data_IF_604127182894
#
_entry.id   IF_604127182894
#
_cell.length_a   1.000
_cell.length_b   1.000
_cell.length_c   1.000
_cell.angle_alpha   90.00
_cell.angle_beta   90.00
_cell.angle_gamma   90.00
#
_symmetry.space_group_name_H-M   'P 1'
#
loop_
_entity.id
_entity.type
_entity.pdbx_description
1 polymer ?
#
# COMPACT_ATOMS: atom_id res chain seq x y z
N UNK A 1 67.69 25.46 -8.35
CA UNK A 1 66.67 25.05 -8.84
C UNK A 1 65.57 24.67 -9.00
N UNK A 2 65.47 25.73 -9.92
CA UNK A 2 64.99 25.31 -11.39
C UNK A 2 63.78 24.92 -11.49
N UNK A 3 62.44 24.98 -11.98
CA UNK A 3 62.25 25.62 -13.03
C UNK A 3 60.58 25.57 -13.13
N UNK A 4 60.02 26.73 -13.66
CA UNK A 4 58.98 26.86 -14.68
C UNK A 4 57.20 26.16 -14.53
N UNK A 5 56.56 26.39 -14.83
CA UNK A 5 55.23 26.66 -15.66
C UNK A 5 53.96 27.10 -15.62
N UNK A 6 53.63 27.70 -16.55
CA UNK A 6 52.14 28.22 -16.31
C UNK A 6 51.32 27.37 -16.75
N UNK A 7 49.75 27.75 -16.59
CA UNK A 7 48.33 26.57 -16.94
C UNK A 7 47.30 27.53 -16.61
N UNK A 8 46.89 27.96 -17.40
CA UNK A 8 45.51 28.59 -17.30
C UNK A 8 44.56 27.51 -17.45
N UNK A 9 43.53 27.10 -16.26
CA UNK A 9 42.68 26.10 -16.25
C UNK A 9 41.22 26.93 -16.58
N UNK A 10 40.54 26.89 -17.25
CA UNK A 10 39.27 27.64 -17.07
C UNK A 10 38.71 26.27 -16.40
N UNK A 11 37.63 27.21 -15.63
CA UNK A 11 36.88 26.91 -14.47
C UNK A 11 35.50 26.67 -15.97
N UNK A 12 35.21 25.36 -16.25
CA UNK A 12 34.49 24.62 -16.78
C UNK A 12 32.86 25.05 -15.66
N UNK A 13 32.43 25.55 -16.00
CA UNK A 13 31.16 25.86 -14.77
C UNK A 13 30.03 25.24 -15.23
N UNK A 14 29.91 23.54 -14.87
CA UNK A 14 29.25 22.53 -14.76
C UNK A 14 27.70 23.08 -14.45
N UNK A 15 26.60 23.24 -15.13
CA UNK A 15 25.33 24.03 -15.00
C UNK A 15 24.87 22.70 -14.61
N UNK A 16 24.90 22.17 -13.12
CA UNK A 16 24.00 20.96 -12.97
C UNK A 16 22.47 21.21 -12.64
N UNK A 17 22.04 20.86 -14.00
CA UNK A 17 20.07 20.77 -13.99
C UNK A 17 19.56 20.76 -12.51
N UNK A 18 19.58 21.54 -11.86
CA UNK A 18 18.43 22.16 -11.10
C UNK A 18 16.98 21.34 -11.04
N UNK A 19 16.93 19.80 -11.62
CA UNK A 19 15.20 19.59 -11.57
C UNK A 19 14.77 20.61 -9.93
N UNK A 20 13.89 20.94 -10.78
CA UNK A 20 12.61 21.75 -9.52
C UNK A 20 11.85 20.42 -8.96
N UNK A 21 12.22 20.63 -7.55
CA UNK A 21 11.51 19.89 -6.46
C UNK A 21 10.60 20.87 -6.33
N UNK A 22 9.37 20.95 -7.01
CA UNK A 22 8.22 21.76 -6.76
C UNK A 22 7.97 21.36 -4.89
N UNK A 23 8.56 22.31 -4.54
CA UNK A 23 7.98 22.33 -3.06
C UNK A 23 6.38 22.11 -2.43
N UNK A 24 6.67 20.85 -1.81
CA UNK A 24 5.40 20.66 -0.99
C UNK A 24 5.22 21.93 0.16
N UNK A 25 4.57 22.66 -0.51
CA UNK A 25 3.15 23.99 0.36
C UNK A 25 2.28 23.77 -0.20
N UNK A 26 2.06 21.97 -0.01
CA UNK A 26 0.22 21.86 0.58
C UNK A 26 -0.11 23.15 0.99
N UNK A 27 -0.91 23.86 0.53
CA UNK A 27 -1.80 24.86 1.34
C UNK A 27 -2.84 24.14 2.29
N UNK A 28 -2.49 23.62 3.40
CA UNK A 28 -3.05 23.07 4.41
C UNK A 28 -5.13 23.21 5.01
N UNK A 29 -5.07 23.46 4.30
CA UNK A 29 -7.26 24.24 4.05
C UNK A 29 -7.69 23.10 3.03
N UNK A 30 -7.68 22.09 3.86
CA UNK A 30 -8.77 20.66 2.96
C UNK A 30 -9.92 21.27 3.42
N UNK A 31 -10.29 21.86 4.62
CA UNK A 31 -11.32 21.96 4.39
C UNK A 31 -12.03 23.52 3.51
N UNK A 32 -11.18 24.80 3.14
CA UNK A 32 -11.65 25.17 2.67
C UNK A 32 -11.80 24.84 0.94
N UNK A 33 -10.58 24.04 0.68
CA UNK A 33 -10.72 23.25 -0.48
C UNK A 33 -12.24 22.61 -0.94
N UNK A 34 -12.36 21.66 -0.27
CA UNK A 34 -13.75 21.04 0.00
C UNK A 34 -15.07 21.91 0.33
N UNK A 35 -15.21 23.02 0.71
CA UNK A 35 -16.15 23.78 0.82
C UNK A 35 -15.92 24.61 -0.47
N UNK A 36 -14.96 24.74 -1.04
CA UNK A 36 -14.93 25.78 -2.37
C UNK A 36 -15.15 24.46 -3.85
N UNK A 37 -15.29 23.49 -3.44
CA UNK A 37 -15.40 22.72 -4.59
C UNK A 37 -16.66 22.94 -5.44
N UNK A 38 -17.79 23.52 -4.76
CA UNK A 38 -18.45 24.19 -5.62
C UNK A 38 -18.58 25.47 -7.16
N UNK A 39 -17.22 25.65 -6.51
CA UNK A 39 -16.26 26.65 -7.45
C UNK A 39 -15.63 25.83 -8.63
N UNK A 40 -15.90 26.83 -10.17
CA UNK A 40 -14.71 26.21 -11.06
C UNK A 40 -13.71 26.51 -10.76
N UNK A 41 -13.15 27.02 -9.92
CA UNK A 41 -11.66 27.15 -8.90
C UNK A 41 -11.38 25.97 -8.30
N UNK A 42 -12.68 25.61 -7.08
CA UNK A 42 -12.01 24.86 -6.13
C UNK A 42 -11.89 23.63 -6.87
N UNK A 43 -12.76 23.27 -7.95
CA UNK A 43 -12.61 21.79 -8.54
C UNK A 43 -11.06 21.64 -9.20
N UNK A 44 -10.99 22.83 -10.02
CA UNK A 44 -9.35 22.78 -10.44
C UNK A 44 -8.45 22.56 -9.26
N UNK A 45 -8.59 23.34 -8.66
CA UNK A 45 -7.53 23.18 -6.90
C UNK A 45 -7.90 21.56 -6.45
N UNK A 46 -8.84 20.85 -6.13
CA UNK A 46 -8.89 19.61 -6.04
C UNK A 46 -8.35 18.65 -6.62
N UNK A 47 -8.57 18.60 -8.36
CA UNK A 47 -8.20 17.95 -9.30
C UNK A 47 -6.41 18.03 -9.64
N UNK A 48 -5.44 19.19 -8.94
CA UNK A 48 -4.18 19.21 -8.84
C UNK A 48 -4.00 18.73 -7.74
N UNK A 49 -4.67 18.74 -6.71
CA UNK A 49 -4.33 18.12 -5.22
C UNK A 49 -4.08 16.49 -5.91
N UNK A 50 -5.47 16.19 -6.43
CA UNK A 50 -5.25 14.87 -6.40
C UNK A 50 -4.62 13.84 -7.17
N UNK A 51 -4.31 14.57 -8.60
CA UNK A 51 -2.82 14.43 -9.51
C UNK A 51 -1.39 14.43 -8.66
N UNK A 52 -1.22 15.24 -7.66
CA UNK A 52 -0.05 15.82 -7.16
C UNK A 52 0.30 14.49 -5.96
N UNK A 53 -0.93 14.57 -5.57
CA UNK A 53 -0.83 13.29 -4.36
C UNK A 53 -0.51 11.41 -5.14
N UNK A 54 -0.91 11.71 -6.09
CA UNK A 54 -0.41 10.51 -6.98
C UNK A 54 0.43 10.60 -7.20
N UNK A 55 0.93 11.38 -8.01
CA UNK A 55 2.17 11.83 -8.56
C UNK A 55 3.42 11.15 -7.52
N UNK A 56 3.59 12.60 -6.67
CA UNK A 56 4.12 12.32 -5.58
C UNK A 56 4.61 10.78 -5.19
N UNK A 57 3.25 9.93 -5.01
CA UNK A 57 3.58 8.78 -4.50
C UNK A 57 3.91 8.42 -3.86
N UNK A 58 5.34 7.39 -3.68
CA UNK A 58 6.21 6.82 -2.32
C UNK A 58 7.33 8.55 -2.23
N UNK A 59 7.39 9.30 -3.08
CA UNK A 59 8.68 10.50 -2.44
C UNK A 59 8.21 11.26 -1.76
N UNK A 60 6.76 11.34 -1.21
CA UNK A 60 6.02 12.25 -0.18
C UNK A 60 6.57 11.76 1.17
N UNK A 61 7.52 13.14 1.74
CA UNK A 61 7.76 13.18 2.61
C UNK A 61 7.10 13.25 4.11
N UNK A 62 7.88 12.04 5.26
CA UNK A 62 6.68 11.80 6.42
C UNK A 62 6.00 12.56 7.12
N UNK A 63 6.65 13.92 6.88
CA UNK A 63 5.76 15.21 8.03
C UNK A 63 4.97 15.82 6.75
N UNK A 64 4.79 16.00 5.42
CA UNK A 64 4.39 16.05 4.66
C UNK A 64 2.79 15.47 4.77
N UNK A 65 3.25 13.67 4.85
CA UNK A 65 2.27 12.79 4.93
C UNK A 65 1.72 12.73 6.40
N UNK A 66 2.07 13.08 7.37
CA UNK A 66 1.54 13.18 8.40
C UNK A 66 0.48 14.39 8.51
N UNK A 67 1.03 15.22 8.12
CA UNK A 67 0.40 16.60 8.08
C UNK A 67 -1.24 16.95 7.12
N UNK A 68 -1.00 16.04 5.86
CA UNK A 68 -2.06 15.83 5.39
C UNK A 68 -3.35 14.67 5.78
N UNK A 69 -2.54 13.66 6.27
CA UNK A 69 -3.01 12.72 7.44
C UNK A 69 -4.27 13.28 8.28
N UNK A 70 -3.31 13.98 9.25
CA UNK A 70 -3.91 14.68 10.05
C UNK A 70 -5.14 15.66 9.74
N UNK A 71 -4.89 16.26 8.99
CA UNK A 71 -6.33 17.52 8.24
C UNK A 71 -7.29 16.47 7.41
N UNK A 72 -6.77 15.40 6.98
CA UNK A 72 -8.23 14.82 6.22
C UNK A 72 -8.85 13.92 7.52
N UNK A 73 -8.14 13.38 8.31
CA UNK A 73 -8.94 12.90 9.45
C UNK A 73 -10.09 14.27 10.34
N UNK A 74 -9.57 15.11 10.07
CA UNK A 74 -10.20 16.36 10.82
C UNK A 74 -11.49 16.96 9.65
N UNK A 75 -11.17 16.03 8.54
CA UNK A 75 -12.50 16.34 7.35
C UNK A 75 -13.47 15.07 7.35
N UNK A 76 -13.26 14.33 8.56
CA UNK A 76 -13.87 12.95 7.30
C UNK A 76 -15.28 13.05 7.77
N UNK A 77 -15.93 13.82 8.24
CA UNK A 77 -17.21 14.46 8.21
C UNK A 77 -17.99 14.75 6.78
N UNK A 78 -16.81 15.36 6.00
CA UNK A 78 -17.03 15.81 4.93
C UNK A 78 -16.85 14.80 4.02
N UNK A 79 -15.66 13.93 4.06
CA UNK A 79 -15.33 13.28 2.63
C UNK A 79 -16.57 12.00 2.15
N UNK A 80 -17.52 12.65 1.86
CA UNK A 80 -18.41 11.75 1.25
C UNK A 80 -18.00 11.33 0.07
N UNK A 81 -19.08 10.40 -0.69
CA UNK A 81 -18.82 10.05 -2.23
C UNK A 81 -18.18 11.09 -3.27
N UNK A 82 -18.60 12.33 -3.22
CA UNK A 82 -17.80 13.25 -4.22
C UNK A 82 -16.72 13.19 -3.66
N UNK A 83 -15.84 12.93 -2.38
CA UNK A 83 -14.53 12.61 -2.32
C UNK A 83 -13.63 11.61 -2.73
N UNK A 84 -13.82 10.40 -3.43
CA UNK A 84 -13.64 9.52 -3.13
C UNK A 84 -12.09 9.22 -3.78
N UNK A 85 -12.26 10.13 -5.50
CA UNK A 85 -10.66 10.08 -5.84
C UNK A 85 -9.51 10.66 -4.61
N UNK A 86 -9.69 11.56 -3.66
CA UNK A 86 -8.98 12.18 -3.13
C UNK A 86 -8.95 10.60 -1.98
N UNK A 87 -9.51 10.24 -1.36
CA UNK A 87 -9.34 8.38 -0.89
C UNK A 87 -9.11 8.02 -1.17
N UNK A 88 -9.27 7.53 -2.49
CA UNK A 88 -8.69 6.78 -3.63
C UNK A 88 -6.53 6.98 -3.46
N UNK A 89 -6.67 8.30 -3.79
CA UNK A 89 -5.22 8.47 -3.71
C UNK A 89 -4.65 8.18 -2.83
N UNK A 90 -5.26 8.45 -1.40
CA UNK A 90 -4.80 8.42 0.03
C UNK A 90 -4.69 6.65 0.11
N UNK A 91 -5.56 5.85 -0.19
CA UNK A 91 -5.24 4.54 0.56
C UNK A 91 -3.84 3.94 -0.19
N UNK A 92 -3.80 4.08 -1.62
CA UNK A 92 -2.47 3.72 -2.65
C UNK A 92 -1.38 3.93 -1.62
N UNK A 93 -1.02 5.17 -0.96
CA UNK A 93 0.19 5.35 -0.82
C UNK A 93 0.67 4.59 -0.02
N UNK A 94 2.31 3.87 0.13
CA UNK A 94 2.62 3.03 0.84
C UNK A 94 2.81 3.27 2.24
N UNK A 95 2.65 2.74 2.89
CA UNK A 95 2.49 3.44 4.70
C UNK A 95 2.73 2.41 5.67
N UNK A 96 3.11 1.35 5.44
CA UNK A 96 3.19 0.10 6.40
C UNK A 96 5.12 -0.07 6.87
N UNK A 97 6.00 0.60 6.25
CA UNK A 97 7.38 0.98 6.55
C UNK A 97 7.73 1.91 6.88
N UNK A 98 6.75 2.87 7.39
CA UNK A 98 6.99 4.38 7.44
C UNK A 98 7.66 4.44 9.46
N UNK A 99 7.45 5.49 9.90
CA UNK A 99 7.79 5.79 11.18
C UNK A 99 6.24 5.07 11.95
N UNK A 100 6.76 4.93 13.62
CA UNK A 100 5.38 3.89 14.08
C UNK A 100 4.32 5.47 14.29
N UNK A 101 4.40 7.08 14.14
CA UNK A 101 3.90 7.72 14.25
C UNK A 101 3.54 8.20 13.22
N UNK A 102 3.32 8.39 12.26
CA UNK A 102 2.81 8.25 10.69
C UNK A 102 2.04 6.49 10.45
N UNK A 103 2.50 5.72 10.95
CA UNK A 103 1.98 4.40 10.81
C UNK A 103 0.15 4.18 11.86
N UNK A 104 0.97 5.00 13.10
CA UNK A 104 -0.66 5.14 13.70
C UNK A 104 -1.54 6.37 13.51
N UNK A 105 -0.97 7.23 13.01
CA UNK A 105 -2.05 8.23 12.11
C UNK A 105 -3.07 7.82 10.76
N UNK A 106 -2.07 6.84 10.20
CA UNK A 106 -2.35 6.51 8.70
C UNK A 106 -3.86 5.62 9.07
N UNK A 107 -3.26 4.70 10.24
CA UNK A 107 -4.39 3.77 10.79
C UNK A 107 -5.31 4.08 11.27
N UNK A 108 -5.39 5.22 12.45
CA UNK A 108 -6.42 6.02 12.39
C UNK A 108 -7.31 6.66 11.75
N UNK A 109 -6.87 6.86 10.53
CA UNK A 109 -7.34 7.91 9.53
C UNK A 109 -8.53 6.78 8.55
N UNK A 110 -7.49 5.40 8.50
CA UNK A 110 -8.68 3.99 7.65
C UNK A 110 -9.88 3.83 8.94
N UNK A 111 -9.57 3.87 10.33
CA UNK A 111 -10.55 3.46 11.26
C UNK A 111 -11.77 4.32 11.15
N UNK A 112 -11.55 5.84 11.43
CA UNK A 112 -12.45 6.38 11.45
C UNK A 112 -13.46 7.29 10.12
N UNK A 113 -12.95 6.56 9.24
CA UNK A 113 -13.03 6.79 7.49
C UNK A 113 -14.04 5.41 7.58
N UNK A 114 -13.62 4.54 8.08
CA UNK A 114 -14.81 3.57 7.49
C UNK A 114 -15.69 3.41 9.11
N UNK A 115 -15.57 4.07 9.88
CA UNK A 115 -16.52 3.61 10.90
C UNK A 115 -17.35 5.19 10.50
N UNK A 116 -17.42 5.97 9.89
CA UNK A 116 -18.08 7.38 9.49
C UNK A 116 -18.22 7.03 8.45
N UNK A 117 -18.02 6.62 7.40
CA UNK A 117 -18.44 6.05 5.94
C UNK A 117 -17.89 4.84 5.13
N UNK A 118 -18.87 3.61 5.59
CA UNK A 118 -18.81 2.49 5.66
C UNK A 118 -18.93 2.39 3.89
N UNK A 119 -19.03 2.94 3.28
CA UNK A 119 -18.84 2.52 1.78
C UNK A 119 -17.62 2.41 1.25
N UNK A 120 -16.70 3.48 1.94
CA UNK A 120 -15.20 3.40 1.77
C UNK A 120 -14.56 1.80 2.39
N UNK A 121 -15.06 1.18 3.52
CA UNK A 121 -14.94 -0.45 3.95
C UNK A 121 -13.99 -1.13 2.89
N UNK A 122 -15.03 -1.60 1.85
CA UNK A 122 -14.60 -2.33 0.98
C UNK A 122 -12.97 -1.91 0.09
N UNK A 123 -13.49 -0.56 -0.30
CA UNK A 123 -11.85 -0.07 -0.97
C UNK A 123 -10.46 -0.48 -0.26
N UNK A 124 -11.07 0.22 1.50
CA UNK A 124 -9.32 0.21 2.46
C UNK A 124 -9.77 -1.43 2.37
N UNK A 125 -10.42 -2.42 2.66
CA UNK A 125 -9.96 -3.83 2.81
C UNK A 125 -9.42 -4.28 1.51
N UNK A 126 -9.44 -3.62 -0.24
CA UNK A 126 -9.04 -4.03 -1.09
C UNK A 126 -7.89 -3.61 -0.58
N UNK A 127 -7.17 -2.19 -0.77
CA UNK A 127 -6.26 -2.04 -0.41
C UNK A 127 -5.33 -2.39 0.65
N UNK A 128 -5.78 -2.95 1.26
CA UNK A 128 -4.63 -3.84 3.06
C UNK A 128 -4.43 -5.22 2.11
N UNK A 129 -5.97 -5.80 1.59
CA UNK A 129 -5.28 -7.35 1.38
C UNK A 129 -4.57 -6.74 0.20
N UNK A 130 -4.34 -6.00 -0.87
CA UNK A 130 -3.42 -6.16 -1.87
C UNK A 130 -2.28 -5.77 -1.39
N UNK A 131 -1.49 -5.57 -0.31
CA UNK A 131 0.12 -5.27 0.25
C UNK A 131 -0.03 -6.72 0.95
N UNK A 132 -0.70 -7.58 0.95
CA UNK A 132 -0.62 -8.91 1.11
C UNK A 132 0.78 -9.77 0.70
N UNK A 133 1.01 -8.70 -0.65
CA UNK A 133 1.94 -9.83 -1.64
C UNK A 133 3.38 -9.54 -1.22
N UNK A 134 3.71 -8.69 -0.17
CA UNK A 134 4.75 -8.18 0.21
C UNK A 134 5.02 -7.05 -0.88
N UNK A 135 6.99 -6.83 0.27
CA UNK A 135 7.33 -5.41 -1.34
C UNK A 135 7.90 -6.32 -2.56
N UNK A 136 7.74 -5.74 -3.70
CA UNK A 136 8.65 -5.95 -4.44
C UNK A 136 10.41 -6.05 -4.64
N UNK A 137 11.11 -6.45 -3.50
CA UNK A 137 12.31 -6.94 -3.25
C UNK A 137 12.56 -7.73 -3.71
N UNK A 138 13.20 -7.85 -4.43
CA UNK A 138 13.51 -9.28 -5.22
C UNK A 138 14.66 -10.41 -4.11
N UNK A 139 14.20 -9.86 -3.17
CA UNK A 139 15.46 -10.38 -2.21
C UNK A 139 15.56 -10.56 -0.57
N UNK A 140 13.58 -10.43 -0.47
CA UNK A 140 13.13 -11.11 1.15
C UNK A 140 13.27 -12.25 0.78
N UNK A 141 14.70 -13.26 1.07
CA UNK A 141 14.28 -14.37 1.19
C UNK A 141 13.90 -15.02 2.41
N UNK A 142 12.96 -15.69 2.71
CA UNK A 142 12.20 -16.07 3.42
C UNK A 142 12.49 -17.57 4.13
N UNK A 143 12.99 -17.67 5.00
CA UNK A 143 13.69 -18.58 5.66
C UNK A 143 13.04 -19.40 6.46
N UNK A 144 12.89 -20.87 6.77
CA UNK A 144 12.15 -21.71 6.64
C UNK A 144 10.29 -21.22 6.78
N UNK A 145 9.81 -20.62 5.69
CA UNK A 145 8.63 -20.14 5.31
C UNK A 145 8.04 -19.22 6.25
N UNK A 146 9.41 -17.92 6.65
CA UNK A 146 8.94 -16.89 7.82
C UNK A 146 9.32 -15.71 7.00
N UNK A 147 8.68 -14.95 7.18
CA UNK A 147 9.21 -13.52 6.61
C UNK A 147 10.24 -12.78 7.15
N UNK A 148 10.87 -11.39 6.73
CA UNK A 148 11.63 -10.89 7.32
C UNK A 148 11.24 -10.15 8.57
N UNK A 149 11.88 -9.72 9.53
CA UNK A 149 11.92 -8.91 10.58
C UNK A 149 10.74 -7.57 10.07
N UNK A 150 11.66 -7.07 9.00
CA UNK A 150 10.96 -5.73 8.49
C UNK A 150 9.53 -5.95 7.94
N UNK A 151 9.10 -7.09 7.07
CA UNK A 151 7.88 -8.06 6.62
C UNK A 151 7.08 -7.70 7.41
N UNK A 152 7.49 -8.88 8.48
CA UNK A 152 6.44 -9.44 9.43
C UNK A 152 5.63 -8.31 9.72
N UNK A 153 7.02 -6.83 10.64
CA UNK A 153 6.31 -5.83 11.08
C UNK A 153 5.33 -4.97 9.98
N UNK A 154 5.66 -4.75 9.03
CA UNK A 154 4.65 -4.35 7.79
C UNK A 154 3.06 -5.03 8.04
N UNK A 155 2.95 -6.75 7.89
CA UNK A 155 1.96 -7.34 7.75
C UNK A 155 1.24 -7.16 8.82
N UNK A 156 2.03 -7.03 10.30
CA UNK A 156 1.47 -6.51 11.56
C UNK A 156 0.62 -5.47 11.43
N UNK A 157 0.81 -4.21 10.96
CA UNK A 157 0.85 -3.21 10.73
C UNK A 157 -1.08 -3.41 9.91
N UNK A 158 -0.85 -3.68 9.11
CA UNK A 158 -1.74 -4.30 8.14
C UNK A 158 -3.31 -5.19 8.98
N UNK A 159 -2.64 -6.00 9.48
CA UNK A 159 -3.68 -6.95 10.23
C UNK A 159 -4.05 -6.68 11.39
N UNK A 160 -3.33 -5.33 12.14
CA UNK A 160 -4.03 -4.71 13.18
C UNK A 160 -5.48 -3.61 12.50
N UNK A 161 -5.04 -3.48 11.73
CA UNK A 161 -6.27 -2.53 11.18
C UNK A 161 -7.36 -3.43 10.66
N UNK A 162 -6.90 -4.79 10.17
CA UNK A 162 -8.21 -5.62 10.05
C UNK A 162 -9.12 -5.91 10.57
N UNK A 163 -8.18 -6.49 12.10
CA UNK A 163 -8.83 -6.94 13.19
C UNK A 163 -9.98 -6.07 14.15
N UNK A 164 -9.60 -4.95 13.87
CA UNK A 164 -10.35 -3.82 13.94
C UNK A 164 -11.53 -3.61 12.86
N UNK A 165 -11.43 -3.24 11.76
CA UNK A 165 -12.62 -2.93 10.75
C UNK A 165 -13.58 -4.53 10.99
N UNK A 166 -13.09 -5.60 11.69
CA UNK A 166 -13.86 -6.62 11.95
C UNK A 166 -14.46 -6.80 13.16
N UNK A 167 -14.19 -6.01 13.95
CA UNK A 167 -14.85 -5.68 15.66
C UNK A 167 -15.91 -4.86 14.89
N UNK A 168 -15.54 -3.27 14.23
CA UNK A 168 -16.48 -2.38 14.68
C UNK A 168 -17.44 -2.41 13.36
N UNK A 169 -17.38 -3.46 12.09
CA UNK A 169 -18.35 -2.84 10.99
C UNK A 169 -18.77 -4.75 10.77
N UNK A 170 -19.82 -4.81 11.29
CA UNK A 170 -20.66 -5.86 10.80
C UNK A 170 -20.27 -6.54 9.73
N UNK A 171 -20.60 -5.50 8.31
CA UNK A 171 -20.79 -6.46 7.18
C UNK A 171 -19.24 -6.46 6.57
N UNK A 172 -18.41 -6.36 6.94
CA UNK A 172 -16.63 -6.07 6.95
C UNK A 172 -16.22 -7.64 6.65
N UNK A 173 -16.72 -8.41 7.53
CA UNK A 173 -16.95 -9.73 7.16
C UNK A 173 -16.92 -10.65 5.55
N UNK A 174 -18.09 -10.48 5.18
CA UNK A 174 -17.91 -10.75 4.02
C UNK A 174 -17.48 -10.00 2.84
N UNK A 175 -16.93 -8.54 2.95
CA UNK A 175 -16.32 -7.74 2.15
C UNK A 175 -14.84 -8.47 2.28
N UNK A 176 -14.28 -8.46 3.67
CA UNK A 176 -13.43 -9.16 3.54
C UNK A 176 -12.69 -10.49 2.29
N UNK A 177 -14.09 -11.19 2.41
CA UNK A 177 -13.93 -12.87 2.06
C UNK A 177 -13.69 -12.41 0.50
N UNK A 178 -14.92 -11.24 0.19
CA UNK A 178 -14.50 -11.16 -1.64
C UNK A 178 -13.63 -10.18 -1.61
N UNK A 179 -12.14 -9.57 -1.29
CA UNK A 179 -11.45 -8.85 -1.09
C UNK A 179 -10.28 -9.96 -1.09
N UNK A 180 -10.58 -11.02 -0.04
CA UNK A 180 -9.23 -11.80 -0.14
C UNK A 180 -9.05 -12.80 -1.91
N UNK A 181 -10.67 -12.96 -1.97
CA UNK A 181 -10.78 -13.98 -2.95
C UNK A 181 -10.12 -12.80 -4.22
N UNK A 182 -11.18 -12.07 -4.81
CA UNK A 182 -10.66 -11.00 -6.17
C UNK A 182 -8.99 -10.64 -5.91
N UNK A 183 -8.31 -10.88 -4.71
CA UNK A 183 -6.76 -10.36 -4.95
C UNK A 183 -6.06 -11.04 -5.12
N UNK A 184 -6.75 -12.37 -5.16
CA UNK A 184 -5.80 -13.65 -5.21
C UNK A 184 -4.69 -13.51 -6.09
N UNK A 185 -3.20 -13.88 -5.91
CA UNK A 185 -2.27 -13.43 -7.30
C UNK A 185 -2.61 -14.35 -8.22
N UNK A 186 -2.26 -13.73 -9.49
CA UNK A 186 -2.67 -14.53 -10.79
C UNK A 186 -2.01 -15.39 -10.64
N UNK A 187 -2.03 -16.75 -11.50
CA UNK A 187 -1.48 -17.73 -11.40
C UNK A 187 0.34 -17.92 -11.86
N UNK A 188 0.23 -16.53 -13.08
CA UNK A 188 2.12 -16.79 -13.42
C UNK A 188 2.65 -15.74 -12.67
N UNK A 189 2.34 -14.98 -11.39
CA UNK A 189 3.17 -14.04 -10.75
C UNK A 189 3.93 -15.15 -9.91
N UNK A 190 5.41 -13.92 -9.37
CA UNK A 190 6.05 -15.10 -8.32
C UNK A 190 5.41 -15.88 -7.39
N UNK A 191 6.12 -16.62 -7.69
CA UNK A 191 5.55 -17.60 -5.93
C UNK A 191 6.00 -17.04 -4.82
N UNK A 192 6.66 -15.97 -4.75
CA UNK A 192 6.96 -15.47 -3.49
C UNK A 192 5.95 -14.43 -3.23
N UNK A 193 4.94 -13.95 -3.98
CA UNK A 193 3.64 -12.98 -4.07
C UNK A 193 2.75 -13.88 -3.62
N UNK A 194 2.90 -15.13 -3.85
CA UNK A 194 1.55 -16.28 -3.66
C UNK A 194 1.85 -17.12 -2.02
N UNK A 195 2.91 -17.31 -2.08
CA UNK A 195 3.68 -17.26 -0.02
C UNK A 195 3.31 -16.17 0.49
N UNK A 196 3.45 -14.89 0.69
CA UNK A 196 3.41 -14.31 1.20
C UNK A 196 1.67 -13.60 1.30
N UNK A 197 1.16 -14.01 0.30
CA UNK A 197 0.26 -13.81 0.04
C UNK A 197 -0.72 -14.93 0.84
N UNK A 198 -0.78 -16.31 0.79
CA UNK A 198 -1.10 -17.16 1.76
C UNK A 198 -0.93 -16.99 2.95
N UNK A 199 0.47 -16.62 3.53
CA UNK A 199 0.49 -16.59 4.76
C UNK A 199 -0.25 -15.78 5.64
N UNK A 200 -0.28 -14.36 4.79
CA UNK A 200 -1.46 -13.46 5.28
C UNK A 200 -2.63 -13.95 5.86
N UNK A 201 -2.81 -14.45 4.86
CA UNK A 201 -4.58 -15.09 4.55
C UNK A 201 -4.93 -16.24 5.76
N UNK A 202 -3.89 -16.79 5.94
CA UNK A 202 -3.53 -18.08 7.21
C UNK A 202 -3.83 -17.02 8.24
N UNK A 203 -2.93 -15.73 8.84
CA UNK A 203 -2.73 -15.21 9.72
C UNK A 203 -3.94 -14.79 10.14
N UNK A 204 -5.12 -14.25 8.78
CA UNK A 204 -6.44 -14.18 9.55
C UNK A 204 -6.76 -14.88 10.30
N UNK A 205 -7.18 -16.66 9.96
CA UNK A 205 -7.59 -17.28 10.43
C UNK A 205 -7.14 -17.35 12.29
N UNK A 206 -5.78 -16.73 12.66
CA UNK A 206 -5.46 -16.99 14.02
C UNK A 206 -6.65 -16.18 14.76
N UNK A 207 -7.22 -14.90 14.06
CA UNK A 207 -7.87 -13.93 15.10
C UNK A 207 -9.60 -13.93 14.49
N UNK A 208 -9.87 -14.70 13.43
CA UNK A 208 -11.34 -15.28 12.93
C UNK A 208 -11.18 -16.85 12.37
N UNK A 209 -11.55 -17.84 13.28
CA UNK A 209 -11.64 -19.03 12.91
C UNK A 209 -12.86 -19.15 12.17
N UNK A 210 -13.74 -18.76 12.37
CA UNK A 210 -15.38 -18.43 11.67
C UNK A 210 -14.70 -19.04 10.03
N UNK A 211 -14.09 -18.15 9.63
CA UNK A 211 -13.65 -18.08 8.03
C UNK A 211 -12.71 -19.28 7.69
N UNK A 212 -12.05 -20.24 8.45
CA UNK A 212 -11.46 -21.36 8.15
C UNK A 212 -11.52 -22.37 7.04
N UNK A 213 -12.53 -22.82 7.07
CA UNK A 213 -13.44 -23.54 5.75
C UNK A 213 -13.21 -22.76 4.87
N UNK A 214 -13.56 -21.21 4.45
CA UNK A 214 -13.69 -20.76 3.36
C UNK A 214 -12.35 -20.33 2.56
N UNK A 215 -11.14 -20.15 3.66
CA UNK A 215 -9.75 -19.79 3.17
C UNK A 215 -9.31 -20.85 2.78
N UNK A 216 -9.20 -21.81 3.38
CA UNK A 216 -8.60 -23.05 3.62
C UNK A 216 -8.89 -23.80 1.95
N UNK A 217 -10.54 -23.59 1.87
CA UNK A 217 -10.97 -24.32 0.24
C UNK A 217 -10.67 -23.25 -0.89
N UNK A 218 -10.34 -22.00 -0.65
CA UNK A 218 -9.68 -20.74 -1.09
C UNK A 218 -8.58 -21.53 -1.93
N UNK A 219 -7.13 -21.47 -0.66
CA UNK A 219 -5.91 -21.63 -1.11
C UNK A 219 -6.10 -22.72 -1.59
N UNK A 220 -6.28 -24.10 -1.07
CA UNK A 220 -6.60 -25.65 -1.90
C UNK A 220 -6.73 -25.51 -3.24
N UNK A 221 -7.85 -24.67 -3.75
CA UNK A 221 -8.44 -24.52 -5.06
C UNK A 221 -7.49 -23.81 -6.06
N UNK A 222 -6.62 -22.36 -5.27
CA UNK A 222 -5.35 -22.00 -5.74
C UNK A 222 -3.99 -22.54 -6.28
N UNK A 223 -4.29 -23.28 -5.12
CA UNK A 223 -2.73 -24.31 -5.49
C UNK A 223 -3.01 -25.15 -6.44
N UNK A 224 -4.19 -26.00 -6.48
CA UNK A 224 -4.49 -27.02 -7.43
C UNK A 224 -4.42 -26.02 -8.91
N UNK A 225 -4.88 -25.22 -9.31
CA UNK A 225 -4.62 -24.32 -10.20
C UNK A 225 -3.20 -24.31 -10.52
N UNK A 226 -2.44 -23.85 -9.97
CA UNK A 226 -1.12 -23.75 -10.05
C UNK A 226 -0.54 -25.07 -10.59
N UNK A 227 -0.90 -26.02 -10.13
CA UNK A 227 0.10 -27.73 -10.12
C UNK A 227 -0.53 -28.22 -11.45
N UNK A 228 -2.03 -28.14 -12.05
CA UNK A 228 -2.30 -28.26 -13.18
C UNK A 228 -2.07 -27.41 -14.10
N UNK A 229 -1.09 -25.81 -14.32
CA UNK A 229 -0.35 -25.38 -15.16
C UNK A 229 0.95 -25.84 -15.70
N UNK A 230 1.96 -25.91 -14.15
CA UNK A 230 2.64 -26.25 -14.53
C UNK A 230 3.15 -27.63 -15.47
N UNK A 231 4.22 -27.11 -16.29
CA UNK A 231 4.85 -27.90 -17.10
C UNK A 231 5.16 -29.87 -16.86
N UNK A 232 4.54 -30.55 -17.38
CA UNK A 232 5.26 -32.27 -16.87
C UNK A 232 6.56 -31.93 -16.72
N UNK A 233 7.18 -31.69 -17.57
CA UNK A 233 8.76 -31.52 -18.04
C UNK A 233 9.60 -30.82 -16.96
N UNK A 234 8.55 -29.62 -16.31
CA UNK A 234 9.66 -28.73 -15.36
C UNK A 234 9.54 -29.57 -14.02
N UNK A 235 8.14 -30.53 -13.60
CA UNK A 235 7.93 -31.06 -12.65
C UNK A 235 8.51 -32.62 -12.51
N UNK A 236 9.19 -32.86 -13.94
CA UNK A 236 10.33 -34.04 -13.88
C UNK A 236 11.55 -33.95 -13.79
N UNK A 237 11.94 -32.81 -14.05
CA UNK A 237 13.24 -32.10 -13.79
C UNK A 237 13.54 -32.12 -12.16
N UNK A 238 12.83 -31.55 -11.70
CA UNK A 238 12.75 -30.71 -10.18
C UNK A 238 12.60 -32.23 -9.57
N UNK A 239 11.37 -33.13 -9.61
CA UNK A 239 11.76 -34.46 -9.03
C UNK A 239 12.74 -35.30 -8.82
N UNK A 240 13.46 -35.37 -10.38
CA UNK A 240 14.74 -35.62 -10.56
C UNK A 240 16.02 -35.07 -9.66
N UNK A 241 15.97 -34.08 -9.23
CA UNK A 241 17.35 -33.57 -8.91
C UNK A 241 17.61 -33.64 -7.18
N UNK A 242 16.85 -33.97 -6.63
CA UNK A 242 16.66 -34.65 -5.09
C UNK A 242 16.77 -36.07 -5.08
N UNK A 243 17.12 -36.55 -6.27
CA UNK A 243 17.88 -38.22 -5.81
C UNK A 243 19.35 -38.01 -6.10
#
# INVERSE_FOLDING_TARGET
>A
MSVVSSGRKSIISFKSDKHKTVRFQLAYNLKNLFSDRLTEKGQKEYEELVCTIRDAGQEIKDYDLLQLLKEARGCISILDENFRLFVQVLLIIKWTHRSEELVQEYQGFLLDLCSAHNYYTKCTLEQLVLNFKGSDVEHAEWIDGKPSEDEELCFSRIHNVIKVLLLVIPMSQDLLISCVTNSFPYLKRKAQEHVSYIYNVLRILQYKPDLRQIFLSLIVNKLIGVDVQSPRSEIQEEETEVE
#
